data_IF_195057054991
#
_entry.id   IF_195057054991
#
_cell.length_a   1.000
_cell.length_b   1.000
_cell.length_c   1.000
_cell.angle_alpha   90.00
_cell.angle_beta   90.00
_cell.angle_gamma   90.00
#
_symmetry.space_group_name_H-M   'P 1'
#
loop_
_entity.id
_entity.type
_entity.pdbx_description
1 polymer ?
#
# COMPACT_ATOMS: atom_id res chain seq x y z
N UNK A 1 -6.44 -1.09 -9.94
CA UNK A 1 -5.55 -2.54 -9.58
C UNK A 1 -7.12 -3.25 -9.01
N UNK A 2 -6.81 -4.35 -8.83
CA UNK A 2 -7.54 -5.19 -8.28
C UNK A 2 -6.85 -5.46 -6.84
N UNK A 3 -7.59 -5.74 -5.47
CA UNK A 3 -7.72 -6.34 -4.26
C UNK A 3 -8.26 -7.24 -4.01
N UNK A 4 -7.84 -8.68 -3.26
CA UNK A 4 -8.92 -9.62 -2.53
C UNK A 4 -7.62 -10.52 -1.69
N UNK A 5 -8.79 -10.84 -0.81
CA UNK A 5 -8.30 -12.09 0.57
C UNK A 5 -9.72 -13.06 0.34
N UNK A 6 -8.93 -13.88 1.01
CA UNK A 6 -10.12 -15.14 1.56
C UNK A 6 -9.54 -15.75 3.01
N UNK A 7 -10.65 -15.28 3.90
CA UNK A 7 -10.16 -16.70 5.17
C UNK A 7 -10.97 -17.83 4.76
N UNK A 8 -9.77 -18.72 5.32
CA UNK A 8 -10.72 -20.42 5.08
C UNK A 8 -9.91 -20.99 6.53
N UNK A 9 -9.90 -20.57 7.68
CA UNK A 9 -9.88 -21.14 8.65
C UNK A 9 -11.12 -22.19 9.27
N UNK A 10 -10.52 -22.99 9.75
CA UNK A 10 -12.04 -24.55 9.75
C UNK A 10 -12.99 -23.97 10.33
N UNK A 11 -12.65 -23.30 12.02
CA UNK A 11 -13.81 -22.69 12.68
C UNK A 11 -13.99 -21.04 12.42
N UNK A 12 -14.41 -20.46 11.29
CA UNK A 12 -15.17 -19.46 10.91
C UNK A 12 -15.48 -19.78 9.16
N UNK A 13 -16.42 -19.34 8.89
CA UNK A 13 -16.99 -19.13 8.14
C UNK A 13 -16.05 -18.90 6.32
N UNK A 14 -15.72 -19.54 5.26
CA UNK A 14 -14.95 -19.32 4.91
C UNK A 14 -15.48 -17.70 4.16
N UNK A 15 -15.29 -16.75 3.94
CA UNK A 15 -15.56 -15.74 3.43
C UNK A 15 -13.87 -15.05 2.73
N UNK A 16 -14.60 -14.19 2.13
CA UNK A 16 -13.61 -13.36 0.92
C UNK A 16 -14.05 -12.11 0.88
N UNK A 17 -13.45 -11.34 0.46
CA UNK A 17 -13.25 -9.34 0.14
C UNK A 17 -12.78 -9.30 -1.39
N UNK A 18 -13.33 -8.51 -2.08
CA UNK A 18 -12.53 -8.26 -3.11
C UNK A 18 -13.28 -6.79 -3.68
N UNK A 19 -12.33 -5.82 -4.30
CA UNK A 19 -12.49 -4.48 -4.74
C UNK A 19 -11.68 -3.95 -5.80
N UNK A 20 -11.91 -3.52 -6.71
CA UNK A 20 -10.78 -2.21 -7.38
C UNK A 20 -10.37 -1.07 -6.35
N UNK A 21 -9.36 -0.70 -6.66
CA UNK A 21 -8.30 0.50 -5.69
C UNK A 21 -8.23 1.63 -6.53
N UNK A 22 -8.63 2.35 -6.46
CA UNK A 22 -7.80 3.75 -7.15
C UNK A 22 -6.74 3.71 -6.76
N UNK A 23 -5.88 3.96 -7.21
CA UNK A 23 -4.26 4.73 -6.70
C UNK A 23 -3.60 5.28 -8.02
N UNK A 24 -3.01 6.42 -7.82
CA UNK A 24 -2.65 7.52 -8.49
C UNK A 24 -1.31 6.99 -8.59
N UNK A 25 -0.52 5.94 -7.97
CA UNK A 25 0.96 5.35 -8.55
C UNK A 25 0.78 4.21 -8.83
N UNK A 26 1.62 3.70 -9.86
CA UNK A 26 1.32 1.66 -10.51
C UNK A 26 2.23 1.20 -9.40
N UNK A 27 1.70 0.36 -8.48
CA UNK A 27 2.92 -0.36 -7.80
C UNK A 27 2.41 -1.70 -7.38
N UNK A 28 2.53 -2.89 -7.94
CA UNK A 28 1.73 -4.21 -7.30
C UNK A 28 1.73 -4.45 -5.77
N UNK A 29 2.80 -3.84 -4.95
CA UNK A 29 2.20 -3.61 -3.72
C UNK A 29 1.38 -2.71 -3.13
N UNK A 30 0.73 -1.81 -3.63
CA UNK A 30 -0.31 -1.19 -3.13
C UNK A 30 -1.66 -1.94 -2.84
N UNK A 31 -2.06 -2.74 -3.81
CA UNK A 31 -3.07 -3.25 -3.77
C UNK A 31 -2.80 -4.83 -2.60
N UNK A 32 -1.99 -5.27 -2.51
CA UNK A 32 -1.31 -5.95 -2.20
C UNK A 32 -1.35 -5.79 -0.47
N UNK A 33 -0.75 -4.55 -0.23
CA UNK A 33 -0.75 -3.91 1.49
C UNK A 33 -2.23 -3.91 1.36
N UNK A 34 -2.97 -3.15 0.60
CA UNK A 34 -4.10 -2.82 1.07
C UNK A 34 -5.46 -4.09 1.08
N UNK A 35 -5.16 -5.30 0.60
CA UNK A 35 -5.86 -6.53 1.14
C UNK A 35 -5.30 -6.84 2.40
N UNK A 36 -3.93 -6.99 2.74
CA UNK A 36 -3.52 -6.86 3.79
C UNK A 36 -4.40 -6.65 4.65
N UNK A 37 -4.14 -5.04 4.92
CA UNK A 37 -4.89 -4.12 5.92
C UNK A 37 -6.62 -4.35 5.99
N UNK A 38 -7.37 -4.29 4.83
CA UNK A 38 -8.93 -4.76 4.24
C UNK A 38 -9.29 -6.40 5.65
N UNK A 39 -7.62 -7.10 5.36
CA UNK A 39 -8.22 -8.41 5.96
C UNK A 39 -8.12 -8.55 7.50
N UNK A 40 -6.94 -7.66 7.69
CA UNK A 40 -6.80 -7.70 9.56
C UNK A 40 -8.20 -6.60 10.12
N UNK A 41 -8.57 -5.58 9.55
CA UNK A 41 -9.61 -5.26 9.92
C UNK A 41 -11.19 -5.85 10.19
N UNK A 42 -11.11 -7.02 9.54
CA UNK A 42 -12.23 -8.48 9.47
C UNK A 42 -11.64 -9.07 11.06
N UNK A 43 -10.45 -8.81 11.43
CA UNK A 43 -9.80 -10.28 12.49
C UNK A 43 -10.81 -9.52 13.77
N UNK A 44 -11.08 -10.62 14.65
CA UNK A 44 -11.96 -10.44 16.13
C UNK A 44 -10.73 -10.17 16.79
N UNK A 45 -11.11 -9.16 18.03
CA UNK A 45 -9.59 -9.23 18.97
C UNK A 45 -9.19 -10.02 19.59
N UNK A 46 -7.99 -10.23 20.30
CA UNK A 46 -7.02 -11.07 20.66
C UNK A 46 -7.03 -12.59 19.62
N UNK A 47 -6.86 -12.05 18.31
CA UNK A 47 -6.94 -13.56 17.48
C UNK A 47 -5.55 -13.66 17.23
N UNK A 48 -4.90 -14.49 16.63
CA UNK A 48 -3.72 -15.56 16.27
C UNK A 48 -4.26 -15.34 14.61
N UNK A 49 -3.51 -14.49 13.63
CA UNK A 49 -4.14 -14.55 12.07
C UNK A 49 -2.65 -14.92 11.26
N UNK A 50 -3.04 -15.70 10.44
CA UNK A 50 -1.82 -16.33 10.41
C UNK A 50 -2.49 -15.96 8.28
N UNK A 51 -1.57 -15.07 8.09
CA UNK A 51 -1.60 -14.62 6.36
C UNK A 51 -0.66 -15.05 5.39
N UNK A 52 -1.04 -16.22 4.48
CA UNK A 52 -0.19 -16.44 3.47
C UNK A 52 -0.24 -16.15 2.39
N UNK A 53 0.93 -15.62 1.56
CA UNK A 53 0.80 -14.63 0.57
C UNK A 53 2.16 -14.66 -0.09
N UNK A 54 2.06 -14.63 -2.18
CA UNK A 54 3.15 -14.73 -2.40
C UNK A 54 3.68 -13.84 -2.19
N UNK A 55 3.36 -12.48 -2.01
CA UNK A 55 4.47 -11.04 -1.97
C UNK A 55 5.62 -11.12 -1.23
N UNK A 56 6.83 -11.39 -1.36
CA UNK A 56 8.18 -11.43 -0.78
C UNK A 56 8.02 -10.11 -0.28
N UNK A 57 7.61 -8.67 -1.08
CA UNK A 57 7.78 -7.62 -0.76
C UNK A 57 7.03 -7.16 0.65
N UNK A 58 5.44 -7.36 0.68
CA UNK A 58 4.71 -7.31 1.85
C UNK A 58 5.52 -8.22 2.78
N UNK A 59 5.64 -9.48 2.64
CA UNK A 59 6.16 -10.46 4.16
C UNK A 59 7.90 -9.36 4.29
N UNK A 60 8.75 -8.74 3.70
CA UNK A 60 10.13 -8.68 4.27
C UNK A 60 9.82 -6.88 4.34
N UNK A 61 8.78 -6.32 3.64
CA UNK A 61 8.10 -5.19 4.99
C UNK A 61 7.94 -4.80 5.56
N UNK A 62 7.12 -6.15 5.93
CA UNK A 62 6.34 -6.42 7.44
C UNK A 62 7.17 -6.95 8.64
N UNK A 63 8.03 -7.53 7.95
CA UNK A 63 9.25 -8.34 9.37
C UNK A 63 10.35 -7.19 9.38
N UNK A 64 10.41 -6.19 8.58
CA UNK A 64 11.35 -4.86 9.04
C UNK A 64 10.49 -4.19 9.91
N UNK A 65 9.43 -3.83 9.57
CA UNK A 65 8.33 -2.90 10.15
C UNK A 65 8.43 -3.21 11.58
N UNK A 66 7.97 -4.63 11.73
CA UNK A 66 7.67 -4.95 13.31
C UNK A 66 8.92 -4.70 13.91
N UNK A 67 9.93 -5.65 13.26
CA UNK A 67 11.53 -5.45 14.30
C UNK A 67 11.79 -3.80 14.78
N UNK A 68 11.50 -3.10 13.25
CA UNK A 68 11.77 -1.57 13.86
C UNK A 68 11.25 -0.83 15.17
N UNK A 69 9.32 -1.15 14.91
CA UNK A 69 8.85 -1.25 15.99
C UNK A 69 9.14 -1.19 17.73
N UNK A 70 9.66 -2.64 17.38
CA UNK A 70 10.08 -3.49 18.62
C UNK A 70 11.12 -2.73 19.13
N UNK A 71 11.72 -2.07 18.51
CA UNK A 71 13.54 -1.01 18.96
C UNK A 71 13.17 -0.03 19.25
N UNK A 72 12.55 0.73 18.55
CA UNK A 72 12.27 1.99 18.67
C UNK A 72 11.10 2.44 18.43
N UNK A 73 10.03 2.99 18.90
CA UNK A 73 8.97 3.75 18.74
C UNK A 73 8.92 5.05 17.34
N UNK A 74 9.69 5.45 17.16
CA UNK A 74 10.62 6.22 15.95
C UNK A 74 9.36 6.14 14.87
N UNK A 75 9.03 7.23 14.27
CA UNK A 75 8.27 7.03 13.09
C UNK A 75 9.32 7.41 11.77
N UNK A 76 10.57 7.87 12.15
CA UNK A 76 11.11 7.70 10.81
C UNK A 76 11.26 6.57 9.71
N UNK A 77 11.32 5.48 10.26
CA UNK A 77 11.62 4.15 9.49
C UNK A 77 10.09 4.09 8.50
N UNK A 78 9.82 4.73 8.80
CA UNK A 78 7.84 4.77 8.29
C UNK A 78 8.06 6.01 6.94
N UNK A 79 8.82 7.02 7.33
CA UNK A 79 9.38 7.63 6.02
C UNK A 79 9.85 7.24 5.13
N UNK A 80 10.73 6.27 5.04
CA UNK A 80 11.13 5.43 4.01
C UNK A 80 11.16 4.08 3.64
N UNK A 81 9.69 3.99 3.43
CA UNK A 81 9.10 2.83 3.11
C UNK A 81 8.02 3.12 1.87
N UNK A 82 7.88 2.10 0.82
CA UNK A 82 6.57 2.84 0.64
C UNK A 82 5.17 2.04 1.03
N UNK A 83 4.23 2.61 0.57
CA UNK A 83 2.76 2.22 1.02
C UNK A 83 2.72 2.38 2.75
N UNK A 84 3.91 3.53 2.99
CA UNK A 84 4.12 3.98 5.07
C UNK A 84 2.64 4.03 5.53
N UNK A 85 1.65 4.57 4.86
CA UNK A 85 0.37 4.54 5.77
C UNK A 85 -0.46 3.62 5.85
N UNK A 86 -0.55 3.02 4.80
CA UNK A 86 -1.01 1.32 5.19
C UNK A 86 -0.41 0.59 6.49
N UNK A 87 1.05 0.63 6.01
CA UNK A 87 1.87 -0.09 7.57
C UNK A 87 1.39 0.60 8.69
N UNK A 88 1.43 2.27 8.71
CA UNK A 88 1.04 2.28 9.89
C UNK A 88 -0.56 2.53 10.33
N UNK A 89 -1.37 2.25 9.73
CA UNK A 89 -3.05 1.91 10.05
C UNK A 89 -2.99 0.32 10.01
N UNK A 90 -2.07 -0.34 9.60
CA UNK A 90 -2.45 -1.95 9.85
C UNK A 90 -1.18 -1.97 10.86
N UNK A 91 -0.25 -1.45 11.85
CA UNK A 91 0.92 -1.71 13.06
C UNK A 91 -0.69 -1.27 13.91
N UNK A 92 -1.05 0.32 13.80
CA UNK A 92 -2.67 0.94 14.85
C UNK A 92 -3.58 -0.46 15.18
N UNK A 93 -4.04 -1.11 13.87
CA UNK A 93 -5.34 -2.41 14.32
C UNK A 93 -4.59 -3.19 14.76
N UNK A 94 -3.38 -3.56 14.50
CA UNK A 94 -2.96 -4.80 15.60
C UNK A 94 -2.70 -4.43 16.74
N UNK A 95 -2.51 -3.23 17.23
CA UNK A 95 -2.45 -2.73 18.64
C UNK A 95 -3.41 -3.08 19.42
N UNK A 96 -4.54 -1.83 18.69
CA UNK A 96 -5.86 -1.87 19.33
C UNK A 96 -7.11 -3.51 19.53
N UNK A 97 -6.42 -3.83 18.43
CA UNK A 97 -7.01 -5.13 18.74
C UNK A 97 -6.20 -6.39 19.11
N UNK A 98 -4.99 -6.23 19.59
CA UNK A 98 -4.32 -7.14 20.33
C UNK A 98 -3.85 -8.06 19.35
N UNK A 99 -3.69 -8.17 17.93
CA UNK A 99 -3.54 -9.22 17.03
C UNK A 99 -2.21 -9.57 17.13
N UNK A 100 -2.10 -11.14 17.36
CA UNK A 100 -0.68 -11.67 16.69
C UNK A 100 -0.59 -12.37 15.57
N UNK A 101 -0.07 -11.49 14.57
CA UNK A 101 0.21 -11.35 13.37
C UNK A 101 1.10 -12.56 12.77
N UNK A 102 1.17 -13.37 12.15
CA UNK A 102 2.36 -13.86 11.45
C UNK A 102 1.68 -14.00 9.47
N UNK A 103 2.90 -13.36 8.68
CA UNK A 103 3.19 -13.18 7.64
C UNK A 103 4.06 -14.48 7.23
N UNK A 104 3.38 -15.81 6.43
CA UNK A 104 3.63 -16.59 5.61
C UNK A 104 4.08 -16.67 4.32
N UNK A 105 5.07 -16.69 3.88
CA UNK A 105 5.42 -16.32 2.10
C UNK A 105 5.44 -17.90 1.62
N UNK A 106 4.38 -17.54 0.71
CA UNK A 106 4.17 -19.25 -0.07
C UNK A 106 5.33 -18.75 -1.14
N UNK A 107 5.19 -20.01 -2.21
CA UNK A 107 6.32 -19.53 -2.90
C UNK A 107 5.25 -19.69 -4.50
N UNK A 108 5.69 -18.39 -4.98
CA UNK A 108 4.55 -18.12 -6.46
C UNK A 108 4.51 -19.04 -7.61
N UNK A 109 3.39 -19.74 -7.86
CA UNK A 109 2.72 -20.45 -8.75
C UNK A 109 3.28 -21.59 -8.24
N UNK A 110 2.91 -22.08 -6.82
CA UNK A 110 3.30 -23.49 -6.19
C UNK A 110 1.99 -24.58 -6.84
N UNK A 111 0.97 -24.47 -7.27
CA UNK A 111 -0.23 -24.75 -7.19
C UNK A 111 -0.93 -24.77 -6.17
N UNK A 112 -0.95 -23.92 -5.44
CA UNK A 112 -1.92 -23.35 -4.28
C UNK A 112 -2.64 -23.17 -4.74
N UNK A 113 -4.31 -23.69 -4.72
CA UNK A 113 -5.78 -23.74 -5.08
C UNK A 113 -6.54 -22.26 -4.53
N UNK A 114 -6.01 -22.19 -3.00
CA UNK A 114 -6.47 -20.82 -2.43
C UNK A 114 -5.75 -19.67 -2.99
N UNK A 115 -4.85 -19.84 -2.92
CA UNK A 115 -3.63 -18.41 -3.74
C UNK A 115 -4.06 -18.31 -4.52
N UNK A 116 -4.43 -19.37 -5.68
CA UNK A 116 -4.47 -19.18 -7.55
C UNK A 116 -6.09 -18.66 -7.24
N UNK A 117 -7.12 -19.23 -6.61
CA UNK A 117 -8.59 -18.80 -6.13
C UNK A 117 -8.35 -17.26 -5.78
N UNK A 118 -7.48 -16.83 -5.47
CA UNK A 118 -7.28 -15.03 -4.32
C UNK A 118 -6.87 -14.02 -5.81
N UNK A 119 -5.84 -14.75 -6.56
CA UNK A 119 -5.40 -13.94 -7.61
C UNK A 119 -6.62 -14.01 -8.82
N UNK A 120 -7.46 -15.00 -9.40
CA UNK A 120 -8.51 -14.97 -9.78
C UNK A 120 -9.10 -13.89 -9.44
N UNK A 121 -10.27 -13.88 -8.21
CA UNK A 121 -11.05 -13.07 -7.35
C UNK A 121 -10.35 -11.58 -7.55
N UNK A 122 -9.27 -11.72 -7.25
CA UNK A 122 -8.37 -10.21 -7.65
C UNK A 122 -8.16 -9.45 -9.01
N UNK A 123 -8.19 -10.08 -10.11
CA UNK A 123 -8.16 -9.96 -11.09
C UNK A 123 -9.68 -9.67 -11.83
N UNK A 124 -10.71 -10.43 -11.23
CA UNK A 124 -12.11 -10.09 -11.67
C UNK A 124 -12.73 -8.82 -10.71
N UNK A 125 -11.63 -8.44 -9.63
CA UNK A 125 -12.20 -7.58 -8.74
C UNK A 125 -12.15 -6.13 -9.56
N UNK A 126 -11.37 -6.08 -10.57
CA UNK A 126 -11.00 -4.66 -11.54
C UNK A 126 -12.43 -4.08 -12.22
N UNK A 127 -13.19 -4.96 -12.18
CA UNK A 127 -14.66 -4.69 -13.03
C UNK A 127 -15.87 -4.33 -11.66
N UNK A 128 -15.47 -4.33 -10.25
CA UNK A 128 -15.92 -3.90 -9.28
C UNK A 128 -15.65 -2.45 -9.04
N UNK A 129 -16.61 -1.57 -8.46
CA UNK A 129 -16.63 0.04 -7.87
C UNK A 129 -15.27 -0.29 -6.78
N UNK A 130 -14.72 0.71 -7.03
CA UNK A 130 -13.43 1.36 -6.98
C UNK A 130 -13.33 1.81 -4.86
N UNK A 131 -12.91 1.64 -4.41
CA UNK A 131 -12.57 1.63 -2.98
C UNK A 131 -11.40 2.90 -2.90
N UNK A 132 -12.28 4.14 -2.41
CA UNK A 132 -11.46 5.49 -2.04
C UNK A 132 -10.67 4.68 -0.61
N UNK A 133 -9.78 4.89 -0.30
CA UNK A 133 -9.33 5.04 1.15
C UNK A 133 -9.02 6.60 1.11
N UNK A 134 -9.67 7.15 2.04
CA UNK A 134 -9.69 8.44 2.95
C UNK A 134 -9.20 7.95 4.44
N UNK A 135 -7.54 8.25 3.77
CA UNK A 135 -6.53 8.04 4.82
C UNK A 135 -5.95 9.65 5.46
N UNK A 136 -7.02 10.31 5.34
CA UNK A 136 -6.85 11.54 6.22
C UNK A 136 -7.04 11.86 7.13
N UNK A 137 -7.63 10.80 8.37
CA UNK A 137 -8.07 10.77 9.77
C UNK A 137 -6.16 9.54 9.82
N UNK A 138 -5.90 9.07 9.61
CA UNK A 138 -4.87 8.59 9.73
C UNK A 138 -3.76 9.32 10.79
N UNK A 139 -3.06 8.74 12.44
CA UNK A 139 -2.35 9.36 13.29
C UNK A 139 -1.54 10.46 12.78
N UNK A 140 -1.85 11.76 13.07
CA UNK A 140 -1.31 13.05 13.25
C UNK A 140 0.51 12.88 12.63
N UNK A 141 1.00 12.02 11.77
CA UNK A 141 2.63 11.72 11.48
C UNK A 141 2.83 11.61 9.95
N UNK A 142 1.61 11.80 8.82
CA UNK A 142 2.06 11.78 7.80
C UNK A 142 2.54 12.85 6.60
N UNK A 143 3.21 13.08 6.22
CA UNK A 143 3.02 14.44 5.18
C UNK A 143 2.17 13.68 4.64
N UNK A 144 1.52 14.65 3.90
CA UNK A 144 0.26 15.39 2.76
C UNK A 144 0.66 15.40 1.59
N UNK A 145 0.61 15.30 0.58
CA UNK A 145 0.63 16.37 -0.56
C UNK A 145 -0.65 16.63 -1.48
N UNK A 146 -0.69 17.54 -1.40
CA UNK A 146 -2.06 18.28 -1.74
C UNK A 146 -3.53 17.62 -1.22
N UNK A 147 -3.48 17.49 0.31
CA UNK A 147 -4.28 16.48 0.75
C UNK A 147 -4.54 15.10 0.26
N UNK A 148 -4.06 14.64 -0.51
CA UNK A 148 -3.41 12.94 -0.39
C UNK A 148 -2.23 12.35 0.63
N UNK A 149 -2.67 11.33 0.89
CA UNK A 149 -1.46 10.33 1.56
C UNK A 149 -0.10 10.15 0.70
N UNK A 150 1.25 10.15 1.12
CA UNK A 150 2.61 9.64 0.43
C UNK A 150 2.49 8.53 0.44
N UNK A 151 2.16 7.62 -0.34
CA UNK A 151 2.59 6.00 -0.74
C UNK A 151 3.89 5.87 -1.05
N UNK A 152 4.59 6.70 -1.25
CA UNK A 152 6.12 6.37 -1.98
C UNK A 152 6.78 7.36 -0.62
N UNK A 153 8.33 6.68 -0.33
CA UNK A 153 9.37 7.54 0.48
C UNK A 153 9.21 9.02 0.31
N UNK A 154 8.97 9.53 1.63
CA UNK A 154 9.44 10.96 1.54
C UNK A 154 10.31 11.69 0.86
N UNK A 155 11.39 11.07 0.62
CA UNK A 155 12.73 11.47 0.14
C UNK A 155 12.36 11.69 -1.42
N UNK A 156 12.07 10.55 -2.65
CA UNK A 156 11.37 10.80 -3.58
C UNK A 156 10.72 11.56 -4.11
N UNK A 157 9.58 11.59 -3.24
CA UNK A 157 8.64 13.31 -3.52
C UNK A 157 9.30 14.74 -3.15
N UNK A 158 10.05 14.85 -2.02
CA UNK A 158 11.16 15.83 -2.09
C UNK A 158 11.73 15.82 -3.45
N UNK A 159 12.40 15.20 -4.07
CA UNK A 159 13.21 14.86 -5.10
C UNK A 159 12.64 15.55 -6.32
N UNK A 160 11.20 14.78 -6.20
CA UNK A 160 10.25 15.45 -7.75
C UNK A 160 10.11 16.44 -7.52
N UNK A 161 9.46 16.68 -6.51
CA UNK A 161 8.81 18.32 -6.14
C UNK A 161 9.92 19.34 -6.49
N UNK A 162 11.12 19.13 -6.20
CA UNK A 162 12.48 19.84 -6.31
C UNK A 162 12.70 19.98 -7.96
N UNK A 163 12.79 18.44 -8.51
CA UNK A 163 13.40 18.52 -9.90
C UNK A 163 11.88 19.35 -10.92
N UNK A 164 10.84 19.23 -10.55
CA UNK A 164 9.51 19.89 -11.54
C UNK A 164 9.77 21.51 -11.01
N UNK A 165 9.77 22.22 -9.74
CA UNK A 165 10.15 23.64 -9.51
C UNK A 165 11.40 24.09 -10.08
N UNK A 166 12.51 23.17 -10.11
CA UNK A 166 13.18 23.67 -11.28
C UNK A 166 13.70 23.27 -12.76
N UNK A 167 12.94 22.67 -13.24
CA UNK A 167 12.20 22.52 -14.58
C UNK A 167 11.31 23.34 -14.73
N UNK A 168 10.60 24.13 -14.38
CA UNK A 168 9.85 24.85 -14.01
C UNK A 168 10.41 26.33 -14.34
N UNK A 169 11.28 26.29 -13.44
CA UNK A 169 12.17 27.75 -13.39
C UNK A 169 12.97 27.62 -14.74
N UNK A 170 13.26 26.67 -15.48
CA UNK A 170 14.57 26.62 -16.70
C UNK A 170 13.61 26.61 -17.53
N UNK A 171 11.85 25.91 -17.82
CA UNK A 171 10.97 26.24 -19.00
C UNK A 171 10.77 28.01 -18.92
N UNK A 172 10.58 28.80 -17.87
CA UNK A 172 10.30 30.18 -17.62
C UNK A 172 11.65 30.90 -18.26
N UNK A 173 12.75 30.29 -18.51
CA UNK A 173 13.55 31.23 -18.92
C UNK A 173 13.51 31.76 -20.04
N UNK A 174 13.67 32.58 -20.66
CA UNK A 174 13.35 33.77 -21.87
C UNK A 174 13.64 33.26 -23.42
N UNK A 175 14.84 32.36 -23.04
CA UNK A 175 15.95 31.64 -24.18
C UNK A 175 14.64 30.13 -24.43
N UNK A 176 14.37 29.64 -23.55
CA UNK A 176 13.96 28.19 -23.52
C UNK A 176 12.59 28.59 -23.80
N UNK A 177 11.69 29.56 -23.73
CA UNK A 177 10.23 30.26 -23.57
C UNK A 177 10.24 30.40 -25.59
N UNK A 178 11.64 31.24 -25.93
CA UNK A 178 11.00 31.47 -27.44
C UNK A 178 11.15 29.96 -28.16
N UNK A 179 11.46 28.66 -27.84
CA UNK A 179 11.47 27.38 -28.80
C UNK A 179 10.25 26.99 -28.18
N UNK A 180 9.28 27.17 -27.33
CA UNK A 180 7.98 26.44 -26.59
C UNK A 180 6.79 26.79 -28.18
N UNK A 181 7.30 28.16 -28.57
CA UNK A 181 6.19 27.57 -29.97
C UNK A 181 6.49 26.63 -31.18
N UNK A 182 7.48 26.53 -31.04
CA UNK A 182 8.16 25.11 -31.73
C UNK A 182 7.12 23.93 -31.54
N UNK A 183 7.46 23.42 -30.88
CA UNK A 183 6.45 22.30 -29.83
C UNK A 183 4.88 22.04 -29.78
N UNK A 184 4.28 23.08 -29.92
CA UNK A 184 2.84 22.82 -29.99
C UNK A 184 2.30 21.77 -31.51
N UNK A 185 2.80 20.75 -31.36
CA UNK A 185 2.33 19.99 -32.20
C UNK A 185 0.81 19.74 -32.36
N UNK A 186 0.14 20.05 -33.31
CA UNK A 186 -1.76 19.66 -33.42
C UNK A 186 -2.07 18.88 -33.08
#
# INVERSE_FOLDING_TARGET
MGLAWLQSHQNSPMAFFSTALVSSFPSSSIPESAALFTALLTAPPNCKVRVYTDSAIITSQFNKLSFLKKQSPSFRPFLKINNSVFWSCLFEVISEHNLDVYLIKIKAHSNNLLNNKVDAIAKDALILPALQLNLTAAPQSFANCKNQPILIPIRHIVKEIFWHKHLQQILSLHVVNKYHLFFRIN
#
